data_IF_575373313026
#
_entry.id   IF_575373313026
#
_cell.length_a   1.000
_cell.length_b   1.000
_cell.length_c   1.000
_cell.angle_alpha   90.00
_cell.angle_beta   90.00
_cell.angle_gamma   90.00
#
_symmetry.space_group_name_H-M   'P 1'
#
loop_
_entity.id
_entity.type
_entity.pdbx_description
1 polymer ?
#
# COMPACT_ATOMS: atom_id res chain seq x y z
N UNK A 1 2.49 -15.85 -8.10
CA UNK A 1 2.97 -14.56 -7.31
C UNK A 1 1.77 -13.67 -7.63
N UNK A 2 1.25 -12.97 -6.69
CA UNK A 2 -0.05 -12.45 -6.59
C UNK A 2 -0.07 -11.09 -7.29
N UNK A 3 -0.59 -10.60 -8.47
CA UNK A 3 -0.44 -9.30 -8.90
C UNK A 3 -1.62 -8.64 -8.65
N UNK A 4 -1.48 -7.37 -7.83
CA UNK A 4 -2.94 -6.69 -7.51
C UNK A 4 -2.34 -5.40 -8.27
N UNK A 5 -3.23 -4.75 -8.48
CA UNK A 5 -3.32 -3.06 -9.06
C UNK A 5 -3.87 -2.09 -7.93
N UNK A 6 -3.66 -1.10 -7.61
CA UNK A 6 -4.16 0.03 -7.08
C UNK A 6 -4.08 1.43 -7.76
N UNK A 7 -5.56 1.69 -7.14
CA UNK A 7 -6.01 3.13 -8.16
C UNK A 7 -5.27 4.20 -6.62
N UNK A 8 -3.97 4.66 -7.66
CA UNK A 8 -3.72 5.80 -6.71
C UNK A 8 -4.61 7.19 -5.73
N UNK A 9 -5.76 7.41 -6.80
CA UNK A 9 -6.46 8.24 -6.21
C UNK A 9 -7.09 8.14 -4.91
N UNK A 10 -7.04 6.88 -4.93
CA UNK A 10 -7.68 6.34 -3.48
C UNK A 10 -6.64 6.32 -2.57
N UNK A 11 -5.48 7.33 -2.45
CA UNK A 11 -4.30 6.72 -1.48
C UNK A 11 -4.36 8.45 -1.29
N UNK A 12 -5.58 9.21 -1.31
CA UNK A 12 -5.33 10.46 -0.63
C UNK A 12 -5.62 11.23 0.31
N UNK A 13 -6.14 10.25 1.50
CA UNK A 13 -6.15 10.60 2.97
C UNK A 13 -6.40 9.82 3.91
N UNK A 14 -6.28 9.55 4.97
CA UNK A 14 -6.29 8.26 5.72
C UNK A 14 -7.23 7.30 5.93
N UNK A 15 -8.03 8.64 5.72
CA UNK A 15 -9.89 7.29 5.86
C UNK A 15 -10.04 6.62 4.81
N UNK A 16 -10.16 7.03 3.37
CA UNK A 16 -10.05 6.64 2.10
C UNK A 16 -8.88 5.75 1.84
N UNK A 17 -7.76 5.63 2.15
CA UNK A 17 -6.41 5.23 1.55
C UNK A 17 -6.36 3.67 2.52
N UNK A 18 -7.04 3.95 4.05
CA UNK A 18 -6.83 2.52 4.90
C UNK A 18 -8.17 1.61 4.71
N UNK A 19 -9.28 2.20 4.10
CA UNK A 19 -10.12 1.49 4.10
C UNK A 19 -10.30 0.73 3.07
N UNK A 20 -9.47 1.29 1.72
CA UNK A 20 -9.04 0.85 0.48
C UNK A 20 -8.29 -0.10 0.59
N UNK A 21 -6.92 0.02 1.02
CA UNK A 21 -6.09 -1.28 1.25
C UNK A 21 -6.50 -2.38 1.99
N UNK A 22 -7.16 -1.63 3.10
CA UNK A 22 -8.20 -3.17 4.05
C UNK A 22 -8.72 -4.31 2.83
N UNK A 23 -9.42 -3.54 2.26
CA UNK A 23 -10.59 -4.61 1.05
C UNK A 23 -9.75 -4.95 -0.08
N UNK A 24 -8.52 -4.41 -0.14
CA UNK A 24 -8.12 -4.79 -1.85
C UNK A 24 -7.03 -6.18 -1.02
N UNK A 25 -6.39 -5.54 -0.02
CA UNK A 25 -5.10 -6.25 0.14
C UNK A 25 -5.85 -7.53 1.39
N UNK A 26 -6.94 -7.63 1.58
CA UNK A 26 -7.70 -8.25 2.53
C UNK A 26 -6.94 -8.61 3.77
N UNK A 27 -6.87 -7.24 4.38
CA UNK A 27 -5.94 -7.04 5.78
C UNK A 27 -6.73 -6.74 6.86
N UNK A 28 -6.14 -7.50 7.87
CA UNK A 28 -6.89 -8.44 9.13
C UNK A 28 -7.55 -7.25 9.69
N UNK A 29 -9.02 -7.78 9.93
CA UNK A 29 -9.87 -6.71 11.29
C UNK A 29 -9.37 -6.11 12.05
N UNK A 30 -8.46 -6.33 12.51
CA UNK A 30 -7.79 -5.86 13.54
C UNK A 30 -6.77 -4.56 12.87
N UNK A 31 -6.63 -4.43 12.02
CA UNK A 31 -5.67 -3.60 10.98
C UNK A 31 -6.02 -1.89 11.68
N UNK A 32 -4.97 -1.61 11.98
CA UNK A 32 -4.77 -0.39 12.59
C UNK A 32 -5.13 0.73 12.24
N UNK A 33 -5.26 1.12 10.60
CA UNK A 33 -5.60 1.81 10.06
C UNK A 33 -4.79 3.48 10.06
N UNK A 34 -3.74 2.83 9.73
CA UNK A 34 -2.66 4.32 10.08
C UNK A 34 -1.44 3.51 8.87
N UNK A 35 -0.30 4.34 9.08
CA UNK A 35 0.91 4.22 7.91
C UNK A 35 2.03 2.91 8.56
N UNK A 36 1.96 3.40 9.99
CA UNK A 36 3.09 2.44 11.35
C UNK A 36 2.13 0.85 10.98
N UNK A 37 1.36 0.57 10.93
CA UNK A 37 -0.10 -0.44 10.56
C UNK A 37 0.34 -0.90 9.55
N UNK A 38 -0.05 -0.22 8.52
CA UNK A 38 -0.02 -0.51 7.02
C UNK A 38 1.49 -1.28 6.79
N UNK A 39 3.01 -0.33 7.08
CA UNK A 39 4.09 -1.06 7.17
C UNK A 39 4.13 -2.51 7.57
N UNK A 40 3.86 -2.78 8.95
CA UNK A 40 3.86 -4.04 9.55
C UNK A 40 2.93 -5.29 9.15
N UNK A 41 1.95 -4.71 8.53
CA UNK A 41 1.03 -5.67 7.34
C UNK A 41 1.61 -5.98 6.21
N UNK A 42 2.06 -5.28 5.30
CA UNK A 42 2.95 -5.53 4.03
C UNK A 42 4.31 -6.04 4.06
N UNK A 43 5.27 -5.78 5.67
CA UNK A 43 6.43 -6.50 5.68
C UNK A 43 5.84 -8.44 5.92
N UNK A 44 4.44 -8.70 6.20
CA UNK A 44 4.06 -9.86 6.35
C UNK A 44 3.87 -10.60 5.08
N UNK A 45 3.56 -9.51 3.81
CA UNK A 45 2.98 -10.26 2.65
C UNK A 45 3.88 -10.91 2.43
N UNK A 46 3.81 -12.45 1.72
CA UNK A 46 4.51 -12.58 0.49
C UNK A 46 4.23 -12.99 -0.84
N UNK A 47 4.76 -13.22 -1.91
CA UNK A 47 4.66 -13.20 -3.40
C UNK A 47 4.01 -12.49 -3.88
N UNK A 48 3.64 -11.36 -3.81
CA UNK A 48 2.86 -10.19 -4.08
C UNK A 48 3.74 -9.06 -5.46
N UNK A 49 3.28 -8.64 -6.06
CA UNK A 49 3.78 -7.68 -6.98
C UNK A 49 2.20 -6.87 -6.59
N UNK A 50 2.64 -5.58 -6.67
CA UNK A 50 1.82 -4.55 -6.68
C UNK A 50 2.00 -3.29 -7.76
N UNK A 51 1.13 -3.10 -8.08
CA UNK A 51 0.91 -1.87 -8.90
C UNK A 51 0.75 -0.58 -8.85
N UNK A 52 1.04 0.46 -8.62
CA UNK A 52 0.11 1.44 -8.39
C UNK A 52 0.09 2.21 -9.31
N UNK A 53 -1.14 3.04 -9.85
CA UNK A 53 -1.50 3.73 -10.51
C UNK A 53 -0.88 5.58 -10.49
N UNK A 54 -0.54 6.11 -10.82
CA UNK A 54 0.03 7.37 -9.64
C UNK A 54 -1.83 8.43 -10.71
N UNK A 55 -1.74 9.36 -9.21
CA UNK A 55 -2.82 10.07 -9.63
C UNK A 55 -2.56 11.28 -10.68
N UNK A 56 -3.36 11.84 -11.25
CA UNK A 56 -2.94 13.15 -11.67
C UNK A 56 -2.22 14.08 -10.92
N UNK A 57 -2.62 14.21 -9.67
CA UNK A 57 -1.88 15.20 -8.79
C UNK A 57 -2.02 14.30 -7.42
N UNK A 58 -0.86 14.68 -7.34
CA UNK A 58 0.24 13.26 -6.01
C UNK A 58 0.00 14.36 -4.58
N UNK A 59 -0.59 14.39 -3.88
CA UNK A 59 -0.80 14.94 -2.29
C UNK A 59 0.13 14.59 -1.39
N UNK A 60 0.24 15.28 -0.65
CA UNK A 60 1.48 14.57 0.76
C UNK A 60 0.92 13.35 1.47
N UNK A 61 -0.15 12.74 1.38
CA UNK A 61 -0.35 11.45 1.80
C UNK A 61 -0.12 10.58 0.81
N UNK A 62 -0.21 10.69 -0.16
CA UNK A 62 -0.18 9.63 -1.41
C UNK A 62 1.44 9.52 -1.05
N UNK A 63 2.16 10.28 -1.22
CA UNK A 63 3.67 10.54 -1.10
C UNK A 63 4.33 9.53 0.14
N UNK A 64 3.35 9.80 1.46
CA UNK A 64 3.53 8.94 2.76
C UNK A 64 3.20 7.86 1.90
N UNK A 65 1.95 6.94 2.14
CA UNK A 65 1.91 5.92 1.76
C UNK A 65 3.09 5.14 0.32
N UNK A 66 3.46 5.85 -0.17
CA UNK A 66 4.68 5.28 -1.22
C UNK A 66 5.42 5.00 -0.58
N UNK A 67 6.46 6.13 0.24
CA UNK A 67 7.21 5.55 1.37
C UNK A 67 6.88 4.62 2.10
N UNK A 68 6.24 4.26 2.84
CA UNK A 68 5.76 2.78 3.07
C UNK A 68 5.63 1.60 2.20
N UNK A 69 4.99 1.80 1.41
CA UNK A 69 5.42 0.37 0.12
C UNK A 69 6.54 0.27 -0.14
N UNK A 70 7.51 1.43 -0.20
CA UNK A 70 9.45 1.23 -1.09
C UNK A 70 9.94 0.92 0.48
N UNK A 71 9.60 1.17 1.57
CA UNK A 71 10.20 0.91 2.59
C UNK A 71 10.16 -0.76 3.14
N UNK A 72 8.97 -1.03 2.78
CA UNK A 72 8.56 -2.32 2.41
C UNK A 72 9.03 -3.27 1.83
N UNK A 73 9.15 -3.11 0.67
CA UNK A 73 9.77 -3.31 -0.18
C UNK A 73 11.33 -3.90 -0.11
N UNK A 74 11.73 -2.65 0.75
CA UNK A 74 12.93 -2.71 1.57
C UNK A 74 13.78 -3.99 1.99
N UNK A 75 12.30 -4.18 2.81
CA UNK A 75 12.70 -5.02 3.85
C UNK A 75 12.57 -6.60 3.45
N UNK A 76 11.90 -6.82 2.29
CA UNK A 76 11.18 -8.18 2.09
C UNK A 76 10.90 -8.26 0.73
N UNK A 77 12.19 -9.55 0.62
CA UNK A 77 12.13 -9.90 -1.05
C UNK A 77 11.23 -10.30 -1.80
N UNK A 78 9.88 -11.13 -1.24
CA UNK A 78 9.22 -11.37 -1.94
C UNK A 78 8.03 -10.58 -2.24
N UNK A 79 8.17 -9.29 -2.07
CA UNK A 79 6.79 -8.21 -2.27
C UNK A 79 7.79 -7.06 -2.99
N UNK A 80 6.83 -7.10 -4.28
CA UNK A 80 7.75 -5.84 -5.61
C UNK A 80 6.40 -4.81 -5.38
N UNK A 81 7.07 -3.90 -5.31
CA UNK A 81 6.09 -2.45 -5.90
C UNK A 81 6.68 -1.35 -6.76
N UNK A 82 5.85 -1.62 -7.78
CA UNK A 82 5.91 -0.90 -9.14
C UNK A 82 4.88 0.47 -9.42
N UNK A 83 5.37 1.77 -9.49
CA UNK A 83 4.70 2.74 -9.82
C UNK A 83 4.62 3.12 -10.89
N UNK A 84 3.26 3.18 -11.89
CA UNK A 84 3.41 4.01 -12.96
C UNK A 84 2.38 5.34 -13.11
#
# INVERSE_FOLDING_TARGET
MKKIVLDGTRLCNREVTHAYLQEVLELPVYYGKNLDALYDCLTELQDIYIEIKRPEEENDYFRRVLRVFKGAEMECESFTVVVK
#
